data_IF_817351155095
#
_entry.id   IF_817351155095
#
_cell.length_a   1.000
_cell.length_b   1.000
_cell.length_c   1.000
_cell.angle_alpha   90.00
_cell.angle_beta   90.00
_cell.angle_gamma   90.00
#
_symmetry.space_group_name_H-M   'P 1'
#
loop_
_entity.id
_entity.type
_entity.pdbx_description
1 polymer ?
#
# COMPACT_ATOMS: atom_id res chain seq x y z
N UNK A 1 -1.17 6.50 -13.42
CA UNK A 1 -0.67 5.55 -13.83
C UNK A 1 0.90 5.59 -13.44
N UNK A 2 1.53 5.62 -12.38
CA UNK A 2 3.03 5.60 -12.39
C UNK A 2 3.62 4.66 -11.31
N UNK A 3 2.73 3.98 -10.88
CA UNK A 3 3.17 2.92 -9.46
C UNK A 3 3.68 1.51 -10.30
N UNK A 4 4.84 0.89 -10.35
CA UNK A 4 5.07 -0.18 -10.57
C UNK A 4 5.14 -1.08 -9.81
N UNK A 5 5.48 -0.85 -8.44
CA UNK A 5 5.52 -1.90 -7.40
C UNK A 5 4.06 -2.23 -6.47
N UNK A 6 3.46 -3.59 -6.48
CA UNK A 6 2.08 -4.17 -5.80
C UNK A 6 2.55 -4.57 -4.34
N UNK A 7 2.69 -4.49 -3.38
CA UNK A 7 2.79 -5.13 -2.10
C UNK A 7 2.24 -6.74 -1.70
N UNK A 8 1.75 -6.99 -2.01
CA UNK A 8 0.57 -8.27 -2.26
C UNK A 8 1.21 -9.21 -0.87
N UNK A 9 2.03 -9.28 -0.33
CA UNK A 9 2.15 -9.68 1.51
C UNK A 9 2.54 -8.88 2.34
N UNK A 10 2.18 -8.87 3.19
CA UNK A 10 2.48 -8.02 4.69
C UNK A 10 4.09 -7.74 5.00
N UNK A 11 4.72 -8.75 4.81
CA UNK A 11 6.33 -8.98 5.50
C UNK A 11 7.29 -7.73 4.37
N UNK A 12 6.89 -8.01 3.25
CA UNK A 12 7.53 -7.37 2.24
C UNK A 12 7.42 -5.36 2.75
N UNK A 13 6.21 -5.25 2.94
CA UNK A 13 6.32 -3.52 3.80
C UNK A 13 7.44 -3.35 5.05
N UNK A 14 7.71 -4.78 5.87
CA UNK A 14 8.75 -4.91 7.20
C UNK A 14 10.25 -3.92 6.57
N UNK A 15 10.34 -4.88 5.33
CA UNK A 15 11.77 -4.98 4.79
C UNK A 15 11.88 -3.99 4.25
N UNK A 16 11.42 -3.58 3.29
CA UNK A 16 11.46 -2.10 2.28
C UNK A 16 11.23 -1.09 2.12
N UNK A 17 11.32 0.40 1.84
CA UNK A 17 10.87 1.28 2.25
C UNK A 17 10.49 1.86 0.87
N UNK A 18 10.12 3.34 0.60
CA UNK A 18 9.86 4.00 -0.40
C UNK A 18 10.84 4.60 -0.77
N UNK A 19 11.97 4.74 -0.12
CA UNK A 19 13.67 4.96 -0.82
C UNK A 19 14.36 4.34 -1.10
N UNK A 20 14.16 2.93 -0.83
CA UNK A 20 14.79 1.75 -1.45
C UNK A 20 14.80 1.81 -3.14
N UNK A 21 13.18 1.94 -3.13
CA UNK A 21 13.13 2.12 -4.97
C UNK A 21 12.63 3.12 -6.24
N UNK A 22 13.53 3.15 -6.87
CA UNK A 22 13.64 4.06 -7.48
C UNK A 22 11.63 4.44 -8.08
N UNK A 23 11.13 3.71 -8.40
CA UNK A 23 9.61 3.63 -8.63
C UNK A 23 8.78 3.26 -7.77
N UNK A 24 7.56 3.85 -7.62
CA UNK A 24 6.57 3.56 -6.52
C UNK A 24 5.74 2.39 -6.07
N UNK A 25 5.30 1.84 -4.91
CA UNK A 25 5.01 0.87 -4.51
C UNK A 25 3.48 1.21 -4.00
N UNK A 26 2.80 0.24 -4.09
CA UNK A 26 1.77 0.43 -3.05
C UNK A 26 1.72 -0.68 -2.40
N UNK A 27 1.22 -0.08 -0.94
CA UNK A 27 1.08 -1.73 0.42
C UNK A 27 -0.09 -1.78 -0.29
N UNK A 28 -0.83 -3.35 -0.54
CA UNK A 28 -2.14 -3.47 -0.26
C UNK A 28 -2.91 -3.68 0.82
N UNK A 29 -2.00 -4.00 2.01
CA UNK A 29 -3.11 -4.06 3.30
C UNK A 29 -3.27 -2.82 3.66
N UNK A 30 -2.92 -1.56 3.60
CA UNK A 30 -2.34 -0.36 3.99
C UNK A 30 -3.83 0.08 3.37
N UNK A 31 -3.78 0.14 1.84
CA UNK A 31 -4.91 0.64 0.90
C UNK A 31 -6.45 0.31 1.48
N UNK A 32 -6.21 -1.08 1.67
CA UNK A 32 -8.15 -1.82 1.96
C UNK A 32 -7.78 -1.67 3.11
N UNK A 33 -7.29 -1.58 4.17
CA UNK A 33 -7.62 -0.91 6.03
C UNK A 33 -8.29 0.53 5.46
N UNK A 34 -7.49 1.69 4.90
CA UNK A 34 -7.93 2.84 4.39
C UNK A 34 -9.33 2.72 4.11
N UNK A 35 -9.58 2.10 2.52
CA UNK A 35 -10.71 1.89 2.15
C UNK A 35 -11.83 1.18 3.11
N UNK A 36 -12.02 0.14 3.84
CA UNK A 36 -12.73 -0.56 4.92
C UNK A 36 -12.88 0.80 5.55
N UNK A 37 -12.24 1.29 6.13
CA UNK A 37 -12.66 2.49 7.52
C UNK A 37 -13.03 3.56 6.23
N UNK A 38 -12.73 4.41 5.56
CA UNK A 38 -13.44 5.23 4.93
C UNK A 38 -15.02 4.57 4.33
N UNK A 39 -14.99 3.38 3.87
CA UNK A 39 -16.39 2.99 4.12
C UNK A 39 -17.10 2.29 4.94
N UNK A 40 -16.10 2.21 6.05
CA UNK A 40 -17.50 1.95 7.33
C UNK A 40 -18.30 3.84 7.86
N UNK A 41 -17.40 4.73 7.51
CA UNK A 41 -17.34 6.34 8.03
C UNK A 41 -17.87 7.27 7.44
N UNK A 42 -17.93 6.53 5.65
CA UNK A 42 -19.03 7.36 4.55
C UNK A 42 -20.59 7.03 5.25
N UNK A 43 -21.29 8.58 5.70
CA UNK A 43 -22.47 7.90 5.63
C UNK A 43 -23.69 8.74 4.48
#
# INVERSE_FOLDING_TARGET
MKTLGILGCTEIGLLIQQNDCQLPFFDTAELHSQMAVDFILEQ
#
